data_IF_972047828974
#
_entry.id   IF_972047828974
#
_cell.length_a   1.000
_cell.length_b   1.000
_cell.length_c   1.000
_cell.angle_alpha   90.00
_cell.angle_beta   90.00
_cell.angle_gamma   90.00
#
_symmetry.space_group_name_H-M   'P 1'
#
loop_
_entity.id
_entity.type
_entity.pdbx_description
1 polymer ?
#
# COMPACT_ATOMS: atom_id res chain seq x y z
N UNK A 1 -2.32 64.02 -25.63
CA UNK A 1 -2.15 62.68 -24.89
C UNK A 1 -3.26 62.86 -23.52
N UNK A 2 -4.59 61.92 -23.47
CA UNK A 2 -5.62 62.20 -22.58
C UNK A 2 -5.33 61.32 -21.31
N UNK A 3 -5.24 62.43 -20.27
CA UNK A 3 -5.17 61.57 -18.70
C UNK A 3 -5.72 60.38 -17.88
N UNK A 4 -6.91 60.26 -19.13
CA UNK A 4 -7.18 58.59 -19.17
C UNK A 4 -6.49 57.20 -19.83
N UNK A 5 -5.88 57.80 -20.88
CA UNK A 5 -5.18 57.21 -21.53
C UNK A 5 -3.35 56.68 -20.70
N UNK A 6 -3.27 58.05 -20.04
CA UNK A 6 -1.75 57.61 -19.38
C UNK A 6 -2.21 56.28 -17.94
N UNK A 7 -3.10 57.05 -17.29
CA UNK A 7 -3.85 56.10 -16.17
C UNK A 7 -3.77 54.60 -16.41
N UNK A 8 -4.38 54.27 -17.59
CA UNK A 8 -4.63 52.94 -18.10
C UNK A 8 -3.39 52.27 -17.89
N UNK A 9 -2.02 53.03 -18.93
CA UNK A 9 -0.94 52.28 -19.00
C UNK A 9 0.05 52.55 -17.81
N UNK A 10 0.01 53.01 -17.02
CA UNK A 10 0.12 52.73 -15.29
C UNK A 10 -0.20 51.92 -15.05
N UNK A 11 -1.13 51.52 -14.70
CA UNK A 11 -2.18 50.50 -14.35
C UNK A 11 -1.73 49.54 -14.81
N UNK A 12 -1.92 49.29 -16.28
CA UNK A 12 -0.90 47.91 -17.17
C UNK A 12 0.37 47.62 -16.62
N UNK A 13 0.73 48.60 -16.38
CA UNK A 13 2.46 48.27 -15.98
C UNK A 13 3.05 47.85 -14.81
N UNK A 14 1.55 48.13 -13.61
CA UNK A 14 1.90 47.62 -12.31
C UNK A 14 1.08 45.99 -12.11
N UNK A 15 -0.23 46.11 -13.02
CA UNK A 15 -0.47 44.63 -13.48
C UNK A 15 0.40 43.59 -13.55
N UNK A 16 1.46 44.08 -14.80
CA UNK A 16 2.51 43.05 -15.55
C UNK A 16 3.20 43.48 -14.64
N UNK A 17 4.11 44.03 -13.73
CA UNK A 17 4.74 43.62 -12.91
C UNK A 17 4.61 42.50 -11.64
N UNK A 18 3.11 42.83 -11.01
CA UNK A 18 2.61 41.86 -10.37
C UNK A 18 2.82 40.14 -10.94
N UNK A 19 2.35 39.88 -11.73
CA UNK A 19 1.93 38.76 -12.74
C UNK A 19 3.47 38.17 -12.74
N UNK A 20 4.34 38.87 -13.27
CA UNK A 20 6.21 38.50 -13.15
C UNK A 20 6.85 38.15 -12.11
N UNK A 21 6.35 38.84 -11.07
CA UNK A 21 6.71 38.00 -9.38
C UNK A 21 5.62 37.39 -8.82
N UNK A 22 4.72 37.25 -9.38
CA UNK A 22 3.16 35.90 -8.89
C UNK A 22 3.35 34.60 -10.15
N UNK A 23 4.04 34.94 -11.16
CA UNK A 23 4.26 33.43 -11.63
C UNK A 23 5.52 32.61 -10.76
N UNK A 24 6.19 32.89 -10.67
CA UNK A 24 7.79 32.16 -9.97
C UNK A 24 7.25 32.17 -8.48
N UNK A 25 6.75 32.79 -7.49
CA UNK A 25 6.39 32.73 -6.65
C UNK A 25 4.65 31.27 -6.24
N UNK A 26 3.92 30.92 -7.51
CA UNK A 26 3.48 30.07 -7.44
C UNK A 26 4.19 28.53 -7.99
N UNK A 27 4.87 28.94 -9.15
CA UNK A 27 5.96 27.79 -8.80
C UNK A 27 6.47 27.28 -8.03
N UNK A 28 6.86 27.88 -7.15
CA UNK A 28 8.27 27.60 -5.91
C UNK A 28 7.10 26.94 -5.36
N UNK A 29 5.86 27.51 -4.55
CA UNK A 29 4.79 27.15 -3.79
C UNK A 29 3.86 25.56 -4.64
N UNK A 30 3.95 25.05 -5.61
CA UNK A 30 3.66 24.24 -6.08
C UNK A 30 4.81 23.00 -5.76
N UNK A 31 5.65 23.20 -6.21
CA UNK A 31 7.02 22.56 -6.08
C UNK A 31 7.11 21.87 -4.54
N UNK A 32 7.20 23.07 -3.62
CA UNK A 32 7.12 22.80 -2.28
C UNK A 32 5.92 21.82 -1.45
N UNK A 33 5.11 22.19 -1.94
CA UNK A 33 4.12 21.60 -1.85
C UNK A 33 3.55 20.28 -2.01
N UNK A 34 4.10 19.62 -3.21
CA UNK A 34 4.20 18.58 -3.67
C UNK A 34 5.44 17.82 -3.04
N UNK A 35 6.51 18.29 -2.42
CA UNK A 35 7.98 17.53 -1.79
C UNK A 35 7.93 17.19 -0.47
N UNK A 36 6.32 18.20 0.13
CA UNK A 36 6.26 17.77 1.68
C UNK A 36 5.11 17.06 1.72
N UNK A 37 4.29 16.77 0.67
CA UNK A 37 3.65 15.09 0.56
C UNK A 37 3.74 13.99 0.16
N UNK A 38 5.22 14.64 -0.57
CA UNK A 38 6.01 12.93 -0.38
C UNK A 38 6.54 12.65 1.01
N UNK A 39 7.48 13.76 1.19
CA UNK A 39 7.86 13.21 2.70
C UNK A 39 6.77 12.68 3.69
N UNK A 40 5.87 13.27 3.78
CA UNK A 40 5.37 12.91 4.82
C UNK A 40 3.93 11.72 4.67
N UNK A 41 4.12 11.31 3.21
CA UNK A 41 3.50 9.67 2.73
C UNK A 41 4.63 9.06 3.12
N UNK A 42 6.01 9.22 2.89
CA UNK A 42 7.06 8.57 3.35
C UNK A 42 7.35 8.27 4.70
N UNK A 43 7.09 9.13 5.44
CA UNK A 43 7.03 8.92 7.01
C UNK A 43 6.34 8.16 7.60
N UNK A 44 4.75 8.01 6.81
CA UNK A 44 3.99 7.19 7.33
C UNK A 44 4.13 5.57 6.88
N UNK A 45 4.25 5.29 5.45
CA UNK A 45 4.71 4.47 5.46
C UNK A 45 5.94 3.68 6.15
N UNK A 46 7.01 4.60 6.23
CA UNK A 46 8.33 4.06 7.67
C UNK A 46 7.38 3.68 8.62
N UNK A 47 6.77 4.35 9.34
CA UNK A 47 6.07 3.83 10.61
C UNK A 47 5.22 2.99 10.61
N UNK A 48 4.11 2.84 9.34
CA UNK A 48 3.46 1.28 9.55
C UNK A 48 4.98 -0.04 9.09
N UNK A 49 6.03 0.61 8.14
CA UNK A 49 6.92 -0.81 8.13
C UNK A 49 7.52 -1.18 9.49
N UNK A 50 7.34 0.04 10.39
CA UNK A 50 8.69 -0.12 11.63
C UNK A 50 7.66 -0.65 12.85
N UNK A 51 6.10 -0.56 12.43
CA UNK A 51 4.99 -1.26 13.27
C UNK A 51 5.28 -2.71 13.08
N UNK A 52 5.00 -2.99 11.70
CA UNK A 52 4.52 -4.12 11.24
C UNK A 52 5.95 -4.99 11.93
N UNK A 53 7.32 -4.85 11.70
CA UNK A 53 8.59 -5.19 12.08
C UNK A 53 8.56 -5.59 13.56
N UNK A 54 8.01 -4.54 14.48
CA UNK A 54 8.15 -4.71 15.74
C UNK A 54 7.45 -5.95 16.28
N UNK A 55 6.21 -5.64 15.65
CA UNK A 55 5.06 -6.65 15.74
C UNK A 55 5.50 -8.11 15.22
N UNK A 56 6.39 -8.37 13.93
CA UNK A 56 6.94 -9.84 13.90
C UNK A 56 7.76 -10.11 14.44
N UNK A 57 8.95 -9.43 14.92
CA UNK A 57 9.83 -9.50 15.82
C UNK A 57 9.10 -10.29 17.59
N UNK A 58 8.19 -9.46 17.71
CA UNK A 58 7.59 -9.59 19.14
C UNK A 58 6.91 -10.74 19.21
N UNK A 59 6.19 -11.32 17.80
CA UNK A 59 5.80 -12.33 18.01
C UNK A 59 6.19 -13.81 17.59
N UNK A 60 7.61 -13.57 17.06
CA UNK A 60 8.43 -14.31 16.69
C UNK A 60 9.28 -15.07 18.25
N UNK A 61 9.61 -13.72 19.30
CA UNK A 61 10.14 -13.71 20.13
C UNK A 61 9.15 -14.51 21.34
N UNK A 62 7.54 -14.35 20.96
CA UNK A 62 6.38 -15.49 22.13
C UNK A 62 6.43 -16.84 21.24
N UNK A 63 7.00 -16.95 20.33
CA UNK A 63 6.88 -18.86 20.02
C UNK A 63 6.13 -19.30 19.23
N UNK A 64 6.24 -20.00 19.08
CA UNK A 64 5.14 -21.19 17.73
C UNK A 64 3.65 -20.66 18.23
N UNK A 65 3.06 -20.67 17.29
CA UNK A 65 1.20 -20.56 17.65
C UNK A 65 0.80 -18.97 17.87
N UNK A 66 2.15 -18.42 18.44
CA UNK A 66 1.51 -16.49 18.65
C UNK A 66 1.07 -15.98 17.22
N UNK A 67 0.19 -15.11 17.84
CA UNK A 67 -0.61 -14.19 16.83
C UNK A 67 -0.68 -13.19 17.57
N UNK A 68 -0.85 -11.84 16.27
CA UNK A 68 -1.42 -10.46 16.79
C UNK A 68 -1.63 -10.11 15.70
N UNK A 69 -2.53 -8.59 15.74
CA UNK A 69 -3.47 -8.13 14.74
C UNK A 69 -3.03 -6.39 14.77
N UNK A 70 -2.79 -5.89 13.90
CA UNK A 70 -2.47 -4.23 13.80
C UNK A 70 -3.22 -3.75 12.74
N UNK A 71 -3.63 -2.95 12.80
CA UNK A 71 -4.12 -1.44 12.06
C UNK A 71 -3.42 -1.16 11.22
N UNK A 72 -2.92 -1.12 10.03
CA UNK A 72 -2.61 -0.74 8.96
C UNK A 72 -2.95 0.87 8.12
N UNK A 73 -2.86 1.74 8.04
CA UNK A 73 -3.42 2.71 7.05
C UNK A 73 -2.53 2.94 6.35
N UNK A 74 -3.21 2.46 5.10
CA UNK A 74 -2.02 2.64 3.58
C UNK A 74 -2.70 4.10 2.77
N UNK A 75 -1.15 4.51 2.86
CA UNK A 75 -1.71 5.79 2.35
C UNK A 75 -1.89 5.07 0.30
N UNK A 76 -2.13 6.51 -0.19
CA UNK A 76 -2.69 6.44 -1.99
C UNK A 76 -1.56 5.74 -2.76
N UNK A 77 -0.25 5.83 -2.03
CA UNK A 77 1.11 6.22 -3.27
C UNK A 77 2.03 4.55 -2.67
N UNK A 78 0.98 4.00 -2.17
CA UNK A 78 1.98 2.81 -1.52
C UNK A 78 1.67 1.76 -3.17
N UNK A 79 2.82 1.08 -3.88
CA UNK A 79 2.27 0.10 -4.90
C UNK A 79 2.37 -0.79 -4.52
N UNK A 80 2.99 -1.45 -4.09
CA UNK A 80 3.27 -3.00 -3.63
C UNK A 80 4.12 -3.02 -1.82
N UNK A 81 3.59 -4.10 -1.40
CA UNK A 81 4.42 -4.90 0.16
C UNK A 81 4.78 -6.33 -0.90
N UNK A 82 6.15 -6.25 -0.51
CA UNK A 82 6.63 -7.83 -0.87
C UNK A 82 7.27 -8.11 0.36
N UNK A 83 7.32 -9.57 0.76
CA UNK A 83 8.14 -10.32 1.90
C UNK A 83 9.27 -10.81 1.12
N UNK A 84 10.19 -10.82 1.46
CA UNK A 84 11.34 -11.93 0.99
C UNK A 84 12.62 -12.17 1.77
N UNK A 85 12.06 -13.65 2.38
CA UNK A 85 13.49 -14.13 3.16
C UNK A 85 12.51 -12.97 4.44
N UNK A 86 13.84 -12.61 4.84
CA UNK A 86 13.50 -11.44 6.30
C UNK A 86 13.36 -10.12 6.16
N UNK A 87 13.29 -9.41 4.58
CA UNK A 87 12.74 -8.41 4.45
C UNK A 87 11.55 -7.66 4.32
N UNK A 88 11.02 -6.94 4.73
CA UNK A 88 9.92 -6.11 4.29
C UNK A 88 10.32 -5.01 3.17
N UNK A 89 9.56 -4.86 2.33
CA UNK A 89 10.22 -3.67 0.91
C UNK A 89 8.59 -3.13 0.90
N UNK A 90 8.65 -2.07 0.58
CA UNK A 90 7.07 -1.15 0.36
C UNK A 90 7.83 -0.56 -0.39
N UNK A 91 7.40 -0.71 -1.65
CA UNK A 91 7.56 0.36 -2.90
C UNK A 91 6.17 1.45 -3.21
N UNK A 92 7.14 2.93 -2.79
CA UNK A 92 6.67 3.71 -3.21
C UNK A 92 6.64 4.75 -4.20
N UNK A 93 5.07 5.70 -4.43
CA UNK A 93 5.17 6.25 -5.67
C UNK A 93 5.13 7.83 -5.37
N UNK A 94 6.52 8.66 -5.35
CA UNK A 94 6.54 9.92 -5.00
C UNK A 94 5.92 10.87 -6.71
N UNK A 95 5.28 11.93 -6.11
CA UNK A 95 4.81 13.26 -6.99
C UNK A 95 5.73 13.58 -8.44
N UNK A 96 6.34 12.45 -8.50
CA UNK A 96 7.57 13.07 -9.53
C UNK A 96 7.08 11.50 -10.60
N UNK A 97 6.65 10.91 -10.19
CA UNK A 97 5.85 9.46 -10.97
C UNK A 97 7.45 8.24 -10.55
N UNK A 98 8.55 8.60 -9.32
CA UNK A 98 9.62 8.11 -9.33
C UNK A 98 9.21 7.06 -7.99
N UNK A 99 9.79 5.85 -8.13
CA UNK A 99 9.39 4.59 -6.61
C UNK A 99 10.32 4.59 -6.40
N UNK A 100 10.24 4.64 -4.94
CA UNK A 100 11.06 4.52 -3.64
C UNK A 100 11.08 3.19 -2.94
N UNK A 101 11.53 2.64 -2.57
CA UNK A 101 11.37 1.97 -1.51
C UNK A 101 11.82 1.78 -0.37
N UNK A 102 10.68 1.92 0.78
CA UNK A 102 11.47 0.77 2.03
C UNK A 102 12.02 -0.16 2.60
N UNK A 103 13.00 -0.35 3.07
CA UNK A 103 13.02 -1.98 3.22
C UNK A 103 12.98 -1.60 4.68
N UNK A 104 12.92 -3.09 5.52
CA UNK A 104 12.77 -3.17 7.15
C UNK A 104 13.16 -4.93 6.99
N UNK A 105 14.05 -4.99 7.95
CA UNK A 105 15.22 -6.11 8.17
C UNK A 105 14.57 -7.26 9.76
N UNK A 106 13.22 -7.92 9.55
CA UNK A 106 12.88 -8.47 10.66
C UNK A 106 14.17 -9.84 11.16
N UNK A 107 14.04 -10.28 12.32
CA UNK A 107 15.07 -11.50 12.93
C UNK A 107 14.36 -12.88 13.03
N UNK A 108 13.02 -12.48 12.10
CA UNK A 108 12.59 -14.39 11.46
C UNK A 108 12.23 -13.86 9.82
N UNK A 109 11.99 -15.09 9.91
CA UNK A 109 11.54 -15.19 7.91
C UNK A 109 10.00 -14.88 7.96
N UNK A 110 9.96 -14.00 6.62
CA UNK A 110 8.84 -13.32 6.86
C UNK A 110 8.13 -13.61 5.20
N UNK A 111 6.51 -14.27 5.60
CA UNK A 111 6.08 -14.65 4.18
C UNK A 111 4.34 -14.41 4.46
N UNK A 112 3.91 -13.75 3.02
CA UNK A 112 2.53 -13.77 3.37
C UNK A 112 2.66 -12.70 1.87
N UNK A 113 1.41 -11.88 1.55
CA UNK A 113 0.62 -11.11 0.50
C UNK A 113 -0.23 -10.14 1.56
N UNK A 114 -0.03 -8.76 1.22
CA UNK A 114 -0.45 -7.90 1.49
C UNK A 114 -1.22 -6.87 -0.06
N UNK A 115 -2.64 -6.66 -0.05
CA UNK A 115 -3.36 -6.18 -1.11
C UNK A 115 -3.16 -4.58 -0.54
N UNK A 116 -2.54 -3.98 -1.41
CA UNK A 116 -1.94 -2.60 -0.46
C UNK A 116 -3.36 -1.74 -1.20
N UNK A 117 -4.51 -1.62 -1.00
CA UNK A 117 -5.67 -0.70 -1.64
C UNK A 117 -5.58 0.25 -0.09
N UNK A 118 -5.98 1.57 -0.55
CA UNK A 118 -5.64 2.06 0.35
C UNK A 118 -6.70 2.70 1.55
N UNK A 119 -6.08 2.97 2.40
CA UNK A 119 -7.33 3.22 3.49
C UNK A 119 -6.83 2.30 4.77
N UNK A 120 -7.86 2.27 6.26
CA UNK A 120 -7.09 1.05 7.14
C UNK A 120 -7.67 -0.49 6.66
N UNK A 121 -6.39 -1.04 7.27
CA UNK A 121 -6.61 -2.49 6.89
C UNK A 121 -6.27 -3.06 8.34
N UNK A 122 -6.97 -4.38 8.20
CA UNK A 122 -5.82 -5.43 9.78
C UNK A 122 -5.43 -6.06 9.18
N UNK A 123 -3.86 -5.78 9.35
CA UNK A 123 -2.81 -7.22 9.33
C UNK A 123 -2.80 -8.16 10.34
N UNK A 124 -3.04 -9.33 10.29
CA UNK A 124 -2.55 -10.95 11.02
C UNK A 124 -1.20 -10.64 11.08
N UNK A 125 -0.42 -10.93 11.81
CA UNK A 125 0.62 -11.73 11.91
C UNK A 125 0.91 -12.87 12.98
N UNK A 126 1.62 -13.81 12.34
CA UNK A 126 1.22 -15.19 12.68
C UNK A 126 2.48 -15.73 12.69
N UNK A 127 3.04 -16.44 13.87
CA UNK A 127 4.24 -16.89 14.28
C UNK A 127 3.69 -18.72 13.63
N UNK A 128 4.56 -19.66 12.50
CA UNK A 128 4.62 -20.68 12.77
C UNK A 128 6.01 -21.28 12.94
N UNK A 129 6.57 -21.15 14.27
CA UNK A 129 8.02 -21.23 14.31
C UNK A 129 8.98 -20.41 13.84
N UNK A 130 9.75 -20.99 12.55
CA UNK A 130 10.76 -20.25 11.91
C UNK A 130 10.32 -19.64 10.83
N UNK A 131 8.92 -19.27 10.70
CA UNK A 131 7.93 -18.29 8.89
C UNK A 131 7.42 -17.97 10.25
N UNK A 132 7.05 -16.88 10.27
CA UNK A 132 5.95 -15.55 10.12
C UNK A 132 5.11 -15.58 9.24
N UNK A 133 3.59 -15.53 9.12
CA UNK A 133 2.61 -14.85 8.06
C UNK A 133 2.28 -13.56 8.26
N UNK A 134 2.25 -12.93 7.58
CA UNK A 134 1.47 -11.92 7.44
C UNK A 134 0.30 -11.66 6.09
N UNK A 135 -1.17 -11.74 6.53
CA UNK A 135 -2.51 -11.54 6.05
C UNK A 135 -3.12 -10.31 6.16
N UNK A 136 -3.86 -9.85 5.33
CA UNK A 136 -5.05 -9.09 5.54
C UNK A 136 -6.14 -10.18 5.98
N UNK A 137 -6.39 -9.51 7.28
CA UNK A 137 -7.89 -9.88 8.42
C UNK A 137 -9.00 -9.86 7.21
N UNK A 138 -9.55 -10.51 6.94
CA UNK A 138 -10.95 -10.60 6.28
C UNK A 138 -12.38 -10.66 7.47
N UNK A 139 -13.60 -10.38 6.98
CA UNK A 139 -14.62 -10.41 7.39
C UNK A 139 -15.75 -11.49 6.81
N UNK A 140 -15.96 -12.45 8.30
CA UNK A 140 -16.51 -13.86 7.81
C UNK A 140 -17.31 -13.85 6.49
N UNK A 141 -17.53 -14.95 5.83
CA UNK A 141 -18.44 -14.95 4.70
C UNK A 141 -17.73 -14.15 3.49
N UNK A 142 -16.68 -13.28 3.30
CA UNK A 142 -15.84 -12.47 2.14
C UNK A 142 -15.40 -13.55 1.17
N UNK A 143 -15.55 -13.36 0.56
CA UNK A 143 -14.88 -14.25 -0.60
C UNK A 143 -14.18 -13.26 -1.58
N UNK A 144 -12.98 -13.72 -1.83
CA UNK A 144 -11.85 -13.25 -3.23
C UNK A 144 -11.30 -14.41 -4.04
N UNK A 145 -10.70 -14.17 -4.79
CA UNK A 145 -9.93 -14.51 -5.71
C UNK A 145 -8.50 -14.89 -4.89
N UNK A 146 -8.23 -16.22 -4.68
CA UNK A 146 -6.58 -16.90 -4.35
C UNK A 146 -5.62 -16.49 -5.08
N UNK A 147 -4.70 -15.92 -4.39
CA UNK A 147 -3.17 -16.00 -5.59
C UNK A 147 -2.78 -17.15 -6.07
N UNK A 148 -1.73 -17.05 -7.28
CA UNK A 148 -1.37 -18.56 -7.42
C UNK A 148 -0.47 -19.40 -6.30
N UNK A 149 0.07 -18.87 -5.36
CA UNK A 149 0.79 -19.71 -4.48
C UNK A 149 -0.51 -19.99 -3.16
N UNK A 150 -1.48 -19.56 -2.65
CA UNK A 150 -3.11 -19.78 -2.02
C UNK A 150 -3.51 -20.95 -3.02
N UNK A 151 -3.65 -20.82 -4.05
CA UNK A 151 -3.93 -22.03 -4.92
C UNK A 151 -3.69 -23.55 -5.14
N UNK A 152 -2.10 -23.12 -5.05
CA UNK A 152 -0.94 -24.57 -5.38
C UNK A 152 -1.00 -25.00 -4.00
N UNK A 153 -2.36 -25.75 -3.26
CA UNK A 153 -2.05 -26.98 -2.67
C UNK A 153 -1.56 -28.17 -3.06
N UNK A 154 -0.91 -28.91 -3.52
CA UNK A 154 -0.57 -30.26 -4.10
C UNK A 154 -0.93 -30.89 -5.44
N UNK A 155 -0.49 -29.96 -6.55
CA UNK A 155 -0.99 -30.00 -7.30
C UNK A 155 -2.04 -29.12 -8.14
N UNK A 156 -2.70 -28.59 -7.15
CA UNK A 156 -3.89 -27.60 -7.92
C UNK A 156 -3.88 -27.08 -8.93
N UNK A 157 -5.01 -26.50 -9.68
CA UNK A 157 -5.12 -25.38 -10.79
C UNK A 157 -4.69 -23.82 -10.02
N UNK A 158 -3.85 -22.88 -11.03
CA UNK A 158 -3.43 -21.76 -10.43
C UNK A 158 -4.72 -21.02 -10.19
N UNK A 159 -5.86 -21.29 -10.22
CA UNK A 159 -6.95 -19.97 -9.67
C UNK A 159 -8.26 -20.67 -9.08
N UNK A 160 -8.41 -20.40 -7.65
CA UNK A 160 -9.38 -20.27 -6.38
C UNK A 160 -10.08 -19.08 -5.92
N UNK A 161 -11.22 -19.90 -5.04
CA UNK A 161 -11.38 -19.14 -4.64
C UNK A 161 -11.50 -18.98 -3.10
N UNK A 162 -11.09 -18.26 -2.42
CA UNK A 162 -10.89 -18.32 -0.85
C UNK A 162 -12.61 -17.63 -0.29
N UNK A 163 -12.43 -18.42 1.06
CA UNK A 163 -13.61 -17.74 1.55
C UNK A 163 -13.48 -17.15 2.87
N UNK A 164 -13.16 -16.33 3.46
CA UNK A 164 -12.83 -15.71 4.88
C UNK A 164 -13.70 -16.95 6.33
N UNK A 165 -12.87 -17.65 6.61
CA UNK A 165 -13.96 -18.04 8.29
C UNK A 165 -12.81 -17.79 9.33
N UNK A 166 -13.74 -17.53 10.40
CA UNK A 166 -12.44 -17.23 11.40
C UNK A 166 -11.69 -15.81 11.06
N UNK A 167 -12.32 -14.91 10.94
CA UNK A 167 -11.14 -13.94 10.10
C UNK A 167 -9.82 -14.36 9.31
N UNK A 168 -9.43 -15.61 8.66
CA UNK A 168 -8.58 -16.24 8.10
C UNK A 168 -9.34 -16.59 6.73
N UNK A 169 -8.21 -16.18 5.88
CA UNK A 169 -8.52 -16.85 3.98
C UNK A 169 -8.28 -18.54 4.35
N UNK A 170 -9.46 -19.06 3.99
CA UNK A 170 -9.03 -20.73 3.48
C UNK A 170 -9.63 -20.73 2.29
N UNK A 171 -8.99 -21.54 1.86
CA UNK A 171 -9.69 -21.88 0.17
C UNK A 171 -10.98 -22.89 0.32
N UNK A 172 -11.81 -22.37 -0.59
CA UNK A 172 -12.99 -22.46 -0.77
C UNK A 172 -13.21 -23.83 -1.92
N UNK A 173 -12.56 -23.15 -3.33
CA UNK A 173 -13.08 -24.30 -4.59
C UNK A 173 -12.26 -23.76 -5.04
N UNK A 174 -12.07 -24.75 -6.19
CA UNK A 174 -10.59 -24.11 -7.49
C UNK A 174 -11.87 -24.06 -8.51
N UNK A 175 -11.10 -23.09 -9.48
CA UNK A 175 -11.61 -22.43 -10.68
C UNK A 175 -10.96 -23.17 -11.68
N UNK A 176 -11.52 -23.50 -12.98
CA UNK A 176 -11.16 -23.73 -14.12
C UNK A 176 -10.36 -22.82 -15.01
N UNK A 177 -10.34 -21.67 -15.48
CA UNK A 177 -10.24 -21.00 -16.43
C UNK A 177 -9.93 -19.63 -16.10
N UNK A 178 -10.36 -19.41 -14.44
CA UNK A 178 -10.21 -18.01 -13.57
C UNK A 178 -10.83 -17.64 -12.47
N UNK A 179 -10.45 -16.65 -11.69
CA UNK A 179 -11.46 -15.96 -11.42
C UNK A 179 -11.44 -14.31 -10.86
N UNK A 180 -12.52 -13.84 -10.74
CA UNK A 180 -13.12 -12.47 -11.06
C UNK A 180 -14.01 -12.37 -9.89
N UNK A 181 -13.89 -11.03 -9.04
CA UNK A 181 -14.71 -11.28 -7.53
C UNK A 181 -15.22 -11.91 -6.84
N UNK A 182 -14.55 -12.83 -6.63
CA UNK A 182 -14.69 -14.18 -5.67
C UNK A 182 -15.55 -15.52 -6.32
N UNK A 183 -15.40 -15.17 -7.99
CA UNK A 183 -16.21 -15.99 -8.54
C UNK A 183 -15.49 -16.67 -9.91
N UNK A 184 -15.34 -18.34 -9.77
CA UNK A 184 -15.02 -18.95 -11.13
C UNK A 184 -15.46 -18.31 -12.44
N UNK A 185 -14.30 -18.11 -13.23
CA UNK A 185 -14.81 -17.91 -14.58
C UNK A 185 -14.13 -19.13 -15.36
N UNK A 186 -15.39 -19.43 -16.18
CA UNK A 186 -15.73 -20.87 -16.94
C UNK A 186 -15.90 -22.18 -16.15
N UNK A 187 -16.36 -22.17 -15.08
CA UNK A 187 -17.04 -23.37 -13.86
C UNK A 187 -16.21 -24.05 -12.94
N UNK A 188 -16.35 -24.82 -12.11
CA UNK A 188 -15.59 -25.14 -10.94
C UNK A 188 -14.98 -26.51 -11.45
N UNK A 189 -13.58 -26.54 -10.72
CA UNK A 189 -12.97 -27.73 -11.05
C UNK A 189 -13.07 -28.59 -10.43
#
# INVERSE_FOLDING_TARGET
MDIKSQAATEYLVIVGFVIVVLVPAIYLYVTYSNESQDSVTSAKVDAIANEINKEVDRVYSYGEGSQTTIDANFPKNVVSVEFRGNEIIFTTLNSKGKESEIVKVANAMVDGSVNVIPGTKKLTIRSFGDVISIYVACNDNEVRCGTEWECIHEGGMPYCIMTCNNNKWDYFQECMTGCNDGECTGGIG
#
